data_IF_037678838344
#
_entry.id   IF_037678838344
#
_cell.length_a   1.000
_cell.length_b   1.000
_cell.length_c   1.000
_cell.angle_alpha   90.00
_cell.angle_beta   90.00
_cell.angle_gamma   90.00
#
_symmetry.space_group_name_H-M   'P 1'
#
loop_
_entity.id
_entity.type
_entity.pdbx_description
1 polymer ?
#
# COMPACT_ATOMS: atom_id res chain seq x y z
N UNK A 1 20.46 -6.00 22.67
CA UNK A 1 20.22 -7.02 21.26
C UNK A 1 20.52 -5.67 20.25
N UNK A 2 21.05 -5.65 18.99
CA UNK A 2 20.80 -5.06 18.03
C UNK A 2 19.62 -5.00 17.47
N UNK A 3 18.86 -4.19 17.45
CA UNK A 3 18.01 -4.15 16.16
C UNK A 3 18.50 -4.42 14.96
N UNK A 4 17.81 -5.95 13.98
CA UNK A 4 18.32 -5.81 12.54
C UNK A 4 17.74 -5.14 12.01
N UNK A 5 17.96 -4.50 11.16
CA UNK A 5 17.09 -3.26 10.21
C UNK A 5 17.86 -3.62 8.89
N UNK A 6 16.38 -4.01 8.21
CA UNK A 6 16.70 -4.67 6.63
C UNK A 6 15.93 -3.50 5.75
N UNK A 7 16.90 -2.91 4.61
CA UNK A 7 16.20 -1.96 3.81
C UNK A 7 15.64 -2.58 2.68
N UNK A 8 14.47 -2.35 2.18
CA UNK A 8 14.29 -2.34 0.34
C UNK A 8 14.09 -1.25 -0.14
N UNK A 9 14.71 -1.23 -1.16
CA UNK A 9 14.42 -0.10 -2.44
C UNK A 9 13.41 -0.06 -3.19
N UNK A 10 12.59 0.20 -3.11
CA UNK A 10 11.30 -0.24 -4.03
C UNK A 10 10.90 -0.27 -5.38
N UNK A 11 12.39 1.16 -5.91
CA UNK A 11 12.18 0.98 -7.51
C UNK A 11 12.82 -0.11 -8.00
N UNK A 12 14.09 -0.69 -7.06
CA UNK A 12 14.64 -1.83 -7.28
C UNK A 12 14.45 -3.41 -7.78
N UNK A 13 13.35 -2.98 -6.34
CA UNK A 13 12.91 -4.46 -6.04
C UNK A 13 11.49 -4.73 -6.89
N UNK A 14 10.41 -4.06 -7.04
CA UNK A 14 8.88 -3.85 -7.67
C UNK A 14 9.29 -2.68 -9.31
N UNK A 15 9.81 -1.79 -8.69
CA UNK A 15 9.87 -0.91 -10.46
C UNK A 15 9.34 0.41 -9.35
N UNK A 16 9.64 1.35 -10.45
CA UNK A 16 9.26 2.92 -10.14
C UNK A 16 7.72 2.94 -9.97
N UNK A 17 7.08 2.27 -10.98
CA UNK A 17 5.25 2.13 -10.61
C UNK A 17 4.91 0.64 -10.05
N UNK A 18 4.62 1.33 -8.68
CA UNK A 18 3.69 0.65 -8.06
C UNK A 18 2.04 0.64 -8.61
N UNK A 19 2.08 -0.63 -9.65
CA UNK A 19 0.42 -0.03 -10.19
C UNK A 19 -0.63 -1.31 -9.31
N UNK A 20 0.15 -2.46 -9.15
CA UNK A 20 -0.54 -3.59 -8.85
C UNK A 20 -0.77 -4.05 -7.74
N UNK A 21 -1.74 -4.90 -7.15
CA UNK A 21 -2.08 -4.93 -5.60
C UNK A 21 -1.41 -6.30 -5.53
N UNK A 22 -1.07 -7.16 -6.45
CA UNK A 22 -0.30 -8.57 -5.71
C UNK A 22 1.28 -7.77 -5.53
N UNK A 23 1.89 -6.82 -6.24
CA UNK A 23 3.13 -6.63 -5.56
C UNK A 23 3.29 -6.67 -4.45
N UNK A 24 1.79 -6.05 -3.74
CA UNK A 24 2.73 -5.71 -1.90
C UNK A 24 2.42 -7.63 -1.50
N UNK A 25 1.77 -8.40 -1.92
CA UNK A 25 1.31 -9.36 -1.79
C UNK A 25 3.16 -10.37 -1.29
N UNK A 26 3.53 -9.76 -2.69
CA UNK A 26 4.69 -10.29 -3.12
C UNK A 26 5.84 -10.00 -2.19
N UNK A 27 5.95 -8.15 -1.77
CA UNK A 27 6.93 -7.74 -0.58
C UNK A 27 6.61 -8.21 0.97
N UNK A 28 5.36 -8.51 1.33
CA UNK A 28 4.88 -8.85 2.22
C UNK A 28 5.41 -10.43 2.45
N UNK A 29 5.74 -10.90 1.47
CA UNK A 29 5.79 -12.54 1.79
C UNK A 29 7.51 -12.41 2.02
N UNK A 30 8.20 -11.34 1.30
CA UNK A 30 9.74 -11.61 1.80
C UNK A 30 9.98 -10.92 2.81
N UNK A 31 9.08 -9.53 3.17
CA UNK A 31 9.27 -9.07 4.68
C UNK A 31 9.28 -10.21 5.47
N UNK A 32 7.83 -10.94 5.97
CA UNK A 32 7.74 -11.63 6.84
C UNK A 32 9.27 -13.12 7.05
N UNK A 33 9.54 -12.92 6.14
CA UNK A 33 10.83 -13.83 5.69
C UNK A 33 12.03 -13.79 6.54
N UNK A 34 12.19 -12.56 6.43
CA UNK A 34 13.48 -11.92 6.98
C UNK A 34 13.58 -12.39 8.11
N UNK A 35 14.74 -12.23 8.71
CA UNK A 35 14.92 -12.15 10.36
C UNK A 35 14.78 -10.70 10.98
N UNK A 36 14.95 -9.51 10.23
CA UNK A 36 15.32 -8.29 10.88
C UNK A 36 13.65 -7.91 11.57
N UNK A 37 13.64 -7.19 12.88
CA UNK A 37 12.41 -6.67 12.69
C UNK A 37 11.74 -5.63 12.37
N UNK A 38 12.94 -4.53 11.99
CA UNK A 38 12.76 -3.60 11.82
C UNK A 38 13.02 -3.16 9.70
N UNK A 39 12.12 -2.91 9.63
CA UNK A 39 12.10 -2.99 7.78
C UNK A 39 11.91 -1.18 7.44
N UNK A 40 13.40 -0.76 6.90
CA UNK A 40 13.31 0.24 5.91
C UNK A 40 12.50 0.35 4.46
N UNK A 41 11.54 0.65 4.22
CA UNK A 41 11.17 0.60 3.07
C UNK A 41 11.17 2.34 2.05
N UNK A 42 12.38 2.06 0.98
CA UNK A 42 12.96 3.46 0.61
C UNK A 42 12.05 3.42 -0.70
N UNK A 43 11.37 4.66 -0.92
CA UNK A 43 10.17 4.92 -1.97
C UNK A 43 11.30 6.61 -2.74
N UNK A 44 12.55 5.83 -2.73
CA UNK A 44 13.36 6.82 -3.65
C UNK A 44 13.56 5.80 -5.21
N UNK A 45 13.01 6.82 -6.33
CA UNK A 45 13.36 6.66 -7.65
C UNK A 45 11.60 6.18 -7.68
N UNK A 46 10.66 5.61 -6.89
CA UNK A 46 9.29 5.42 -7.22
C UNK A 46 7.99 6.59 -7.55
N UNK A 47 7.56 6.82 -8.90
CA UNK A 47 7.19 7.94 -9.45
C UNK A 47 5.29 7.90 -9.19
N UNK A 48 4.97 6.40 -9.73
CA UNK A 48 3.49 6.73 -9.15
C UNK A 48 3.09 5.17 -8.52
N UNK A 49 1.83 5.23 -7.92
CA UNK A 49 1.66 4.26 -6.79
C UNK A 49 -0.52 4.61 -7.08
N UNK A 50 -0.61 3.29 -7.23
CA UNK A 50 -2.00 2.97 -7.95
C UNK A 50 -2.61 3.07 -6.10
N UNK A 51 -4.61 3.36 -6.29
CA UNK A 51 -4.92 3.39 -4.95
C UNK A 51 -5.00 2.15 -4.66
N UNK A 52 -5.12 0.79 -5.58
CA UNK A 52 -5.17 -0.25 -5.23
C UNK A 52 -3.80 -0.67 -4.21
N UNK A 53 -2.91 -0.81 -4.97
CA UNK A 53 -1.33 -1.21 -4.08
C UNK A 53 -1.57 -0.09 -2.71
N UNK A 54 -1.91 1.25 -2.94
CA UNK A 54 -1.55 2.25 -1.79
C UNK A 54 -2.80 1.18 -0.69
N UNK A 55 -3.52 1.14 -1.03
CA UNK A 55 -4.72 0.70 -0.21
C UNK A 55 -4.07 -1.38 0.72
N UNK A 56 -3.72 -1.86 -0.15
CA UNK A 56 -3.43 -3.20 0.54
C UNK A 56 -2.47 -2.99 1.03
N UNK A 57 -1.31 -2.30 1.01
CA UNK A 57 0.11 -1.85 1.36
C UNK A 57 -0.22 -1.38 3.08
N UNK A 58 -1.28 -0.13 2.86
CA UNK A 58 -1.53 0.07 4.39
C UNK A 58 -2.35 -0.80 5.43
N UNK A 59 -3.22 -1.83 4.88
CA UNK A 59 -3.69 -2.81 5.15
C UNK A 59 -2.91 -3.86 5.87
N UNK A 60 -1.84 -4.43 5.08
CA UNK A 60 -0.69 -5.25 5.43
C UNK A 60 0.76 -4.52 6.18
N UNK A 61 0.56 -3.48 6.04
CA UNK A 61 1.74 -2.89 6.92
C UNK A 61 1.14 -2.82 8.52
N UNK A 62 -0.13 -2.51 8.61
CA UNK A 62 -1.01 -2.43 9.82
C UNK A 62 -1.26 -3.56 10.83
N UNK A 63 -1.17 -4.91 9.45
CA UNK A 63 -1.43 -6.12 10.28
C UNK A 63 -0.25 -6.64 10.71
N UNK A 64 1.46 -6.52 10.31
CA UNK A 64 2.44 -7.07 10.49
C UNK A 64 3.05 -6.65 12.08
N UNK A 65 3.79 -7.87 12.38
CA UNK A 65 4.46 -7.61 13.29
C UNK A 65 5.90 -7.42 13.33
N UNK A 66 6.73 -6.83 12.04
CA UNK A 66 7.73 -6.16 11.93
C UNK A 66 7.09 -4.52 11.69
N UNK A 67 8.24 -3.61 12.49
CA UNK A 67 8.08 -2.55 12.70
C UNK A 67 8.38 -1.72 11.10
N UNK A 68 7.73 -1.78 10.31
CA UNK A 68 8.20 -0.99 8.93
C UNK A 68 7.81 0.72 9.02
N UNK A 69 8.97 1.28 8.51
CA UNK A 69 8.86 2.59 8.78
C UNK A 69 9.54 3.18 6.73
N UNK A 70 8.80 4.56 6.15
CA UNK A 70 8.96 4.54 4.54
C UNK A 70 9.88 5.75 4.95
N UNK A 71 10.65 5.89 3.77
CA UNK A 71 11.78 7.27 3.38
C UNK A 71 11.85 7.36 2.04
N UNK A 72 12.00 8.65 2.09
CA UNK A 72 12.07 9.25 0.51
C UNK A 72 10.84 9.29 -0.36
N UNK A 73 9.68 9.44 0.51
CA UNK A 73 8.75 9.21 -0.42
C UNK A 73 8.35 10.89 -1.18
N UNK A 74 8.17 10.72 -2.50
CA UNK A 74 7.71 12.23 -2.91
C UNK A 74 6.19 12.73 -2.51
N UNK A 75 6.17 14.05 -2.62
CA UNK A 75 4.77 14.16 -2.51
C UNK A 75 3.45 13.83 -3.23
N UNK A 76 3.64 13.01 -3.96
CA UNK A 76 2.20 12.45 -4.55
C UNK A 76 1.75 10.90 -4.33
N UNK A 77 3.20 10.35 -3.73
CA UNK A 77 2.87 9.16 -2.98
C UNK A 77 2.42 9.44 -1.92
N UNK A 78 3.06 10.12 -0.93
CA UNK A 78 2.61 10.86 0.19
C UNK A 78 0.73 11.25 0.45
N UNK A 79 0.52 12.01 -0.88
CA UNK A 79 -0.89 12.14 -1.03
C UNK A 79 -1.33 11.15 -1.02
N UNK A 80 -1.36 10.17 -1.89
CA UNK A 80 -1.85 8.77 -2.08
C UNK A 80 -1.82 7.93 -1.15
N UNK A 81 -1.02 8.01 -0.06
CA UNK A 81 -1.19 6.92 1.54
C UNK A 81 -2.06 7.70 1.81
N UNK A 82 -2.11 9.35 2.23
CA UNK A 82 -2.91 9.93 2.98
C UNK A 82 -4.26 10.08 2.49
N UNK A 83 -4.66 9.98 1.46
CA UNK A 83 -5.83 9.93 0.74
C UNK A 83 -6.60 8.62 1.14
N UNK A 84 -5.89 7.54 1.12
CA UNK A 84 -6.26 6.17 1.32
C UNK A 84 -6.02 5.99 2.30
N UNK A 85 -5.59 6.20 3.47
CA UNK A 85 -5.84 6.34 4.82
C UNK A 85 -6.62 7.06 5.41
N UNK A 86 -7.33 8.39 4.94
CA UNK A 86 -8.78 9.01 5.20
C UNK A 86 -9.50 7.93 4.85
N UNK A 87 -9.70 7.67 4.11
CA UNK A 87 -10.96 7.06 3.08
C UNK A 87 -11.15 5.79 4.35
N UNK A 88 -10.60 5.17 4.91
CA UNK A 88 -10.51 3.84 5.98
C UNK A 88 -10.86 4.28 6.98
N UNK A 89 -10.66 5.65 7.55
CA UNK A 89 -10.84 6.29 9.30
C UNK A 89 -12.14 6.65 8.51
N UNK A 90 -12.63 7.56 7.91
CA UNK A 90 -13.58 8.24 7.30
C UNK A 90 -14.34 7.98 6.27
N UNK A 91 -14.98 6.79 6.00
CA UNK A 91 -15.71 6.32 4.91
C UNK A 91 -17.26 7.18 4.73
N UNK A 92 -16.85 7.88 3.82
CA UNK A 92 -18.02 8.70 2.98
C UNK A 92 -19.05 7.55 2.71
N UNK A 93 -20.04 7.19 3.73
CA UNK A 93 -21.12 6.56 3.51
C UNK A 93 -21.97 7.32 2.78
N UNK A 94 -22.50 7.01 1.40
CA UNK A 94 -23.14 7.25 0.37
C UNK A 94 -24.45 6.17 0.65
N UNK A 95 -25.64 6.51 1.05
CA UNK A 95 -26.92 5.95 0.93
C UNK A 95 -27.47 5.68 -1.21
N UNK A 96 -27.14 4.99 -1.45
CA UNK A 96 -27.21 4.53 -2.95
C UNK A 96 -28.84 3.96 -3.22
N UNK A 97 -29.68 4.34 -3.42
CA UNK A 97 -31.14 3.79 -4.09
C UNK A 97 -31.35 2.70 -5.01
N UNK A 98 -31.63 1.61 -5.65
CA UNK A 98 -31.42 0.88 -6.63
C UNK A 98 -32.11 1.87 -7.46
N UNK A 99 -31.90 2.45 -8.57
CA UNK A 99 -33.00 2.74 -10.07
C UNK A 99 -33.80 1.49 -10.36
N UNK A 100 -35.03 1.34 -10.45
CA UNK A 100 -35.78 0.10 -10.98
C UNK A 100 -35.97 0.74 -12.66
N UNK A 101 -35.09 -0.07 -13.10
CA UNK A 101 -34.68 0.40 -14.49
C UNK A 101 -35.38 -0.97 -15.07
N UNK A 102 -36.20 -1.38 -15.89
CA UNK A 102 -36.74 -2.74 -16.23
C UNK A 102 -35.63 -2.84 -17.20
N UNK A 103 -35.18 -4.28 -16.95
CA UNK A 103 -34.40 -4.66 -17.35
C UNK A 103 -35.29 -5.07 -19.04
N UNK A 104 -34.84 -4.42 -20.63
CA UNK A 104 -35.87 -4.95 -21.46
C UNK A 104 -35.19 -6.12 -21.83
N UNK A 105 -35.17 -7.30 -21.70
CA UNK A 105 -34.58 -8.36 -22.31
C UNK A 105 -35.32 -8.25 -23.74
N UNK A 106 -34.25 -8.45 -25.03
CA UNK A 106 -34.63 -8.58 -26.12
C UNK A 106 -34.67 -10.28 -26.70
#
# INVERSE_FOLDING_TARGET
MKNKIEKIRLEKHIGALLAFRDYVDDLFEEINRLDANVIELDFEGVEFMSRSFAHEYLMRKSKSEKDIYEKNKCPSIQNMLSVVERSFKNPRKIRVTPTSHPIKIA
#
